data_IF_573424087555
#
_entry.id   IF_573424087555
#
_cell.length_a   1.000
_cell.length_b   1.000
_cell.length_c   1.000
_cell.angle_alpha   90.00
_cell.angle_beta   90.00
_cell.angle_gamma   90.00
#
_symmetry.space_group_name_H-M   'P 1'
#
loop_
_entity.id
_entity.type
_entity.pdbx_description
1 polymer ?
#
# COMPACT_ATOMS: atom_id res chain seq x y z
N UNK A 1 28.57 36.64 -48.33
CA UNK A 1 29.92 37.73 -47.09
C UNK A 1 29.09 36.69 -45.92
N UNK A 2 30.12 35.80 -45.73
CA UNK A 2 31.03 35.55 -44.51
C UNK A 2 30.27 35.56 -43.04
N UNK A 3 29.49 35.27 -41.82
CA UNK A 3 30.11 33.90 -41.54
C UNK A 3 29.20 34.03 -40.41
N UNK A 4 29.23 32.68 -39.76
CA UNK A 4 28.54 31.88 -38.26
C UNK A 4 28.33 33.02 -37.02
N UNK A 5 27.60 32.03 -36.00
CA UNK A 5 27.91 31.83 -34.50
C UNK A 5 26.82 31.65 -33.75
N UNK A 6 26.94 30.02 -33.83
CA UNK A 6 26.76 28.86 -32.81
C UNK A 6 25.52 29.33 -31.66
N UNK A 7 25.06 27.79 -31.18
CA UNK A 7 24.48 27.93 -30.40
C UNK A 7 24.67 27.54 -28.78
N UNK A 8 23.73 28.19 -27.56
CA UNK A 8 24.07 28.39 -26.32
C UNK A 8 22.96 27.55 -25.69
N UNK A 9 22.11 26.13 -25.85
CA UNK A 9 20.94 25.95 -25.34
C UNK A 9 21.76 25.45 -23.58
N UNK A 10 21.39 26.47 -22.94
CA UNK A 10 21.50 26.67 -21.21
C UNK A 10 19.83 25.83 -20.92
N UNK A 11 20.17 24.75 -20.73
CA UNK A 11 18.99 24.24 -19.83
C UNK A 11 19.04 24.75 -18.62
N UNK A 12 18.59 25.83 -17.94
CA UNK A 12 18.40 26.39 -16.74
C UNK A 12 16.41 25.54 -15.92
N UNK A 13 16.74 24.93 -15.59
CA UNK A 13 16.06 24.00 -14.80
C UNK A 13 15.32 24.57 -13.72
N UNK A 14 14.62 25.35 -13.94
CA UNK A 14 13.85 26.05 -12.91
C UNK A 14 13.44 24.95 -11.96
N UNK A 15 14.61 24.57 -10.75
CA UNK A 15 14.15 24.19 -9.24
C UNK A 15 13.15 24.56 -8.93
N UNK A 16 11.59 24.59 -9.04
CA UNK A 16 10.33 25.14 -8.23
C UNK A 16 10.15 23.63 -8.08
N UNK A 17 10.11 23.66 -6.85
CA UNK A 17 9.74 22.31 -5.65
C UNK A 17 8.16 22.19 -5.65
N UNK A 18 7.74 21.45 -6.57
CA UNK A 18 6.56 20.69 -6.71
C UNK A 18 5.75 20.09 -5.40
N UNK A 19 6.71 20.37 -4.12
CA UNK A 19 6.18 19.24 -3.34
C UNK A 19 5.25 20.49 -2.37
N UNK A 20 5.09 21.80 -2.40
CA UNK A 20 4.04 22.51 -1.72
C UNK A 20 2.54 23.09 -2.33
N UNK A 21 2.33 21.79 -3.28
CA UNK A 21 1.07 22.04 -3.50
C UNK A 21 0.37 20.50 -3.99
N UNK A 22 0.94 19.40 -3.42
CA UNK A 22 0.47 18.13 -3.00
C UNK A 22 -0.35 18.05 -1.28
N UNK A 23 -1.10 18.45 -1.12
CA UNK A 23 -1.58 18.52 0.07
C UNK A 23 -2.77 17.44 0.07
N UNK A 24 -3.09 16.48 -0.93
CA UNK A 24 -4.18 15.68 -0.86
C UNK A 24 -3.91 14.39 -1.53
N UNK A 25 -2.99 14.40 -2.22
CA UNK A 25 -2.70 13.27 -3.34
C UNK A 25 -2.07 12.10 -3.19
N UNK A 26 -2.27 10.68 -3.47
CA UNK A 26 -1.43 9.80 -3.65
C UNK A 26 0.36 10.02 -3.52
N UNK A 27 0.87 9.44 -2.70
CA UNK A 27 2.24 9.77 -3.33
C UNK A 27 2.84 9.52 -4.92
N UNK A 28 1.96 8.02 -5.32
CA UNK A 28 2.06 7.44 -6.24
C UNK A 28 3.23 6.13 -6.82
N UNK A 29 3.57 6.13 -5.23
CA UNK A 29 4.23 4.83 -5.04
C UNK A 29 3.36 3.57 -5.46
N UNK A 30 4.45 2.41 -5.47
CA UNK A 30 4.40 0.96 -5.22
C UNK A 30 3.26 0.80 -4.28
N UNK A 31 2.37 -0.38 -4.75
CA UNK A 31 1.12 -0.66 -3.74
C UNK A 31 1.46 -2.07 -3.06
N UNK A 32 1.64 -2.97 -2.14
CA UNK A 32 1.19 -3.93 -1.98
C UNK A 32 -0.29 -4.74 -2.24
N UNK A 33 -0.15 -5.92 -2.84
CA UNK A 33 -1.48 -6.99 -2.97
C UNK A 33 -1.79 -7.56 -1.88
N UNK A 34 -3.03 -8.12 -1.57
CA UNK A 34 -3.33 -9.27 -0.52
C UNK A 34 -3.21 -10.15 -1.19
N UNK A 35 -2.20 -11.41 -0.81
CA UNK A 35 -2.67 -12.64 -1.87
C UNK A 35 -3.97 -13.46 -0.76
N UNK A 36 -4.45 -13.33 0.71
CA UNK A 36 -5.68 -13.25 0.91
C UNK A 36 -6.85 -12.70 -0.10
N UNK A 37 -7.69 -13.62 -0.72
CA UNK A 37 -8.64 -12.65 -1.85
C UNK A 37 -10.26 -13.56 -1.33
N UNK A 38 -11.37 -13.04 -1.96
CA UNK A 38 -12.70 -13.41 -2.22
C UNK A 38 -13.09 -15.08 -2.12
N UNK A 39 -11.86 -15.67 -2.74
CA UNK A 39 -12.08 -17.22 -3.53
C UNK A 39 -11.11 -17.80 -2.48
N UNK A 40 -10.40 -17.56 -1.83
CA UNK A 40 -9.83 -18.72 -0.97
C UNK A 40 -10.21 -17.84 0.51
N UNK A 41 -10.52 -16.74 1.34
CA UNK A 41 -10.91 -16.90 2.37
C UNK A 41 -11.93 -17.88 3.09
N UNK A 42 -11.81 -18.35 3.77
CA UNK A 42 -12.40 -19.37 4.38
C UNK A 42 -13.63 -19.12 5.44
N UNK A 43 -14.64 -18.66 5.73
CA UNK A 43 -15.73 -17.84 6.34
C UNK A 43 -16.16 -18.92 7.26
N UNK A 44 -15.98 -20.49 7.43
CA UNK A 44 -15.87 -20.97 8.25
C UNK A 44 -15.24 -21.47 9.09
N UNK A 45 -13.91 -20.83 8.99
CA UNK A 45 -12.94 -20.69 10.15
C UNK A 45 -13.40 -19.81 11.38
N UNK A 46 -12.98 -19.93 12.19
CA UNK A 46 -13.25 -18.74 13.47
C UNK A 46 -11.91 -17.79 13.42
N UNK A 47 -12.22 -16.54 13.27
CA UNK A 47 -11.23 -15.45 13.64
C UNK A 47 -9.92 -16.01 14.50
N UNK A 48 -9.84 -16.34 15.39
CA UNK A 48 -8.93 -17.01 16.46
C UNK A 48 -8.25 -18.09 15.82
N UNK A 49 -8.37 -18.24 14.20
CA UNK A 49 -7.82 -19.48 13.82
C UNK A 49 -7.61 -19.40 12.39
N UNK A 50 -7.46 -17.76 11.85
CA UNK A 50 -7.81 -17.25 10.64
C UNK A 50 -6.69 -16.72 10.54
N UNK A 51 -6.01 -16.36 9.35
CA UNK A 51 -4.63 -15.39 8.68
C UNK A 51 -4.95 -15.09 7.66
N UNK A 52 -4.62 -13.61 7.52
CA UNK A 52 -4.50 -13.13 6.34
C UNK A 52 -3.08 -12.85 5.64
N UNK A 53 -2.96 -13.25 4.33
CA UNK A 53 -1.36 -12.90 3.67
C UNK A 53 -1.81 -12.10 2.48
N UNK A 54 -0.38 -11.32 2.34
CA UNK A 54 0.44 -10.88 1.14
C UNK A 54 1.51 -11.05 0.59
N UNK A 55 1.45 -10.47 -0.66
CA UNK A 55 2.74 -11.24 -1.67
C UNK A 55 4.24 -10.46 -1.42
N UNK A 56 5.35 -11.13 -1.70
CA UNK A 56 6.70 -10.46 -1.46
C UNK A 56 6.44 -9.19 -1.66
N UNK A 57 7.67 -8.42 -1.34
CA UNK A 57 8.20 -7.46 -2.03
C UNK A 57 8.71 -7.95 -3.32
N UNK A 58 8.85 -7.01 -4.33
CA UNK A 58 9.44 -7.38 -5.62
C UNK A 58 10.65 -6.88 -5.65
N UNK A 59 11.16 -7.95 -6.30
CA UNK A 59 12.82 -7.80 -6.02
C UNK A 59 13.58 -6.41 -6.97
N UNK A 60 12.57 -5.84 -7.60
CA UNK A 60 12.67 -4.55 -8.57
C UNK A 60 12.29 -2.96 -7.57
N UNK A 61 11.96 -3.75 -6.30
CA UNK A 61 11.70 -2.48 -5.08
C UNK A 61 12.26 -1.12 -5.34
N UNK A 62 11.75 0.21 -5.17
CA UNK A 62 11.99 1.59 -4.81
C UNK A 62 12.80 1.65 -3.50
N UNK A 63 13.68 0.56 -3.00
CA UNK A 63 14.15 0.64 -1.32
C UNK A 63 12.55 0.11 -0.68
N UNK A 64 11.67 -0.55 -0.74
CA UNK A 64 10.85 -1.05 0.12
C UNK A 64 11.69 -2.07 0.84
N UNK A 65 11.72 -1.91 2.65
CA UNK A 65 12.09 -2.82 3.47
C UNK A 65 11.01 -3.81 4.32
N UNK A 66 9.67 -3.26 4.10
CA UNK A 66 9.03 -3.72 4.51
C UNK A 66 6.99 -3.49 4.45
N UNK A 67 6.23 -3.81 5.40
CA UNK A 67 5.10 -3.35 5.37
C UNK A 67 4.51 -3.04 6.54
N UNK A 68 3.34 -1.91 6.29
CA UNK A 68 2.54 -1.65 7.52
C UNK A 68 1.04 -1.62 7.27
N UNK A 69 0.78 -2.63 8.16
CA UNK A 69 -0.93 -2.42 8.02
C UNK A 69 -1.39 -2.30 8.57
N UNK A 70 -3.16 -1.39 8.10
CA UNK A 70 -3.79 -0.89 8.97
C UNK A 70 -4.73 -1.84 9.27
N UNK A 71 -5.63 -2.11 10.37
CA UNK A 71 -6.68 -2.52 10.80
C UNK A 71 -7.63 -1.52 11.35
N UNK A 72 -9.11 -1.54 10.77
CA UNK A 72 -9.76 -0.29 11.41
C UNK A 72 -9.33 1.57 11.30
N UNK A 73 -8.18 1.62 10.24
CA UNK A 73 -7.93 2.40 10.30
C UNK A 73 -6.87 2.73 11.54
N UNK A 74 -6.77 1.66 12.42
CA UNK A 74 -5.04 1.29 13.08
C UNK A 74 -4.48 1.06 13.01
N UNK A 75 -3.01 1.51 12.56
CA UNK A 75 -2.25 0.85 12.20
C UNK A 75 -1.63 -0.50 13.23
N UNK A 76 -1.61 -1.46 13.13
CA UNK A 76 -1.50 -3.30 13.81
C UNK A 76 -0.53 -3.88 14.11
N UNK A 77 0.60 -3.15 12.53
CA UNK A 77 1.59 -3.92 12.44
C UNK A 77 2.05 -3.61 11.36
N UNK A 78 4.05 -3.14 11.14
CA UNK A 78 4.91 -2.75 10.89
C UNK A 78 6.21 -3.74 10.59
N UNK A 79 6.57 -4.21 9.45
CA UNK A 79 7.78 -5.27 9.74
C UNK A 79 7.95 -5.86 8.28
N UNK A 80 8.51 -7.24 8.35
CA UNK A 80 8.73 -7.77 7.13
C UNK A 80 7.42 -9.09 6.85
N UNK A 81 7.23 -9.23 7.98
CA UNK A 81 6.14 -10.60 7.69
C UNK A 81 5.27 -10.41 6.71
N UNK A 82 4.53 -11.08 6.18
CA UNK A 82 3.64 -11.61 5.01
C UNK A 82 2.64 -11.78 5.30
N UNK A 83 2.06 -12.05 7.04
CA UNK A 83 0.96 -12.58 7.28
C UNK A 83 0.27 -11.80 8.45
N UNK A 84 -0.65 -11.72 8.73
CA UNK A 84 -1.04 -11.07 10.02
C UNK A 84 -2.65 -12.30 10.46
N UNK A 85 -2.35 -12.34 11.72
CA UNK A 85 -3.76 -13.52 12.41
C UNK A 85 -4.61 -12.58 12.83
N UNK A 86 -5.82 -12.84 12.38
CA UNK A 86 -7.04 -12.27 12.68
C UNK A 86 -7.41 -12.52 14.32
N UNK A 87 -6.77 -13.38 15.15
CA UNK A 87 -7.32 -13.96 16.11
C UNK A 87 -7.67 -12.65 17.37
N UNK A 88 -6.98 -11.44 17.46
CA UNK A 88 -7.54 -10.58 17.99
C UNK A 88 -8.67 -9.62 17.58
N UNK A 89 -9.44 -9.64 16.82
CA UNK A 89 -10.03 -9.34 15.62
C UNK A 89 -11.83 -9.63 16.45
N UNK A 90 -12.73 -8.60 16.39
CA UNK A 90 -14.20 -8.70 16.65
C UNK A 90 -14.84 -9.42 15.86
N UNK A 91 -15.19 -10.91 16.41
CA UNK A 91 -16.54 -11.26 15.52
C UNK A 91 -17.66 -10.21 15.08
N UNK A 92 -18.48 -10.67 14.20
CA UNK A 92 -19.86 -9.91 13.84
C UNK A 92 -19.43 -8.54 13.16
N UNK A 93 -19.01 -8.08 13.12
CA UNK A 93 -18.49 -6.30 13.03
C UNK A 93 -17.67 -6.44 11.11
N UNK A 94 -17.87 -5.36 10.32
CA UNK A 94 -17.02 -5.60 9.69
C UNK A 94 -15.57 -5.00 9.91
N UNK A 95 -14.64 -5.93 9.30
CA UNK A 95 -13.09 -4.95 9.44
C UNK A 95 -12.56 -4.69 8.25
N UNK A 96 -12.17 -3.56 7.97
CA UNK A 96 -11.11 -2.79 7.08
C UNK A 96 -9.57 -2.69 7.03
N UNK A 97 -8.19 -3.34 6.39
CA UNK A 97 -7.35 -3.44 5.78
C UNK A 97 -6.68 -3.15 5.06
N UNK A 98 -5.69 -2.22 5.09
CA UNK A 98 -5.14 -1.77 4.28
C UNK A 98 -3.44 -1.87 4.26
N UNK A 99 -3.10 -1.82 3.39
CA UNK A 99 -1.57 -2.52 3.40
C UNK A 99 -1.01 -1.53 2.79
N UNK A 100 0.44 -1.00 3.08
CA UNK A 100 1.57 -0.36 2.20
C UNK A 100 2.62 -0.97 2.67
N UNK A 101 3.93 -0.34 1.83
CA UNK A 101 5.16 -0.98 1.59
C UNK A 101 5.84 0.25 2.52
N UNK A 102 6.80 0.09 3.19
CA UNK A 102 7.95 0.59 3.93
C UNK A 102 9.13 0.79 3.43
N UNK A 103 9.82 1.54 3.85
CA UNK A 103 10.92 2.13 3.64
C UNK A 103 11.63 2.78 4.91
N UNK A 104 12.63 2.53 5.46
CA UNK A 104 13.56 2.59 6.35
C UNK A 104 12.08 3.66 7.87
N UNK A 105 11.35 2.91 8.15
CA UNK A 105 10.32 2.77 8.38
C UNK A 105 8.87 3.87 8.30
N UNK A 106 9.20 4.34 7.28
CA UNK A 106 8.23 5.50 6.36
C UNK A 106 7.10 4.78 5.61
N UNK A 107 6.16 4.73 5.91
CA UNK A 107 5.29 4.22 4.97
C UNK A 107 4.85 5.13 3.87
N UNK A 108 4.29 4.19 2.52
CA UNK A 108 4.39 4.42 1.43
C UNK A 108 2.83 4.98 1.84
N UNK A 109 2.10 5.12 0.23
CA UNK A 109 0.74 4.64 0.00
C UNK A 109 0.22 3.74 0.25
N UNK A 110 -0.99 3.88 0.78
CA UNK A 110 -1.90 2.86 1.88
C UNK A 110 -2.74 1.92 0.23
N UNK A 111 -3.12 1.16 0.17
CA UNK A 111 -4.04 0.58 -0.83
C UNK A 111 -5.82 1.07 -0.55
N UNK A 112 -6.03 0.97 -1.27
CA UNK A 112 -7.86 0.58 -0.88
C UNK A 112 -7.94 -0.12 -0.04
N UNK A 113 -9.30 -0.53 0.95
CA UNK A 113 -9.39 -1.27 1.62
C UNK A 113 -9.99 -2.28 1.17
N UNK A 114 -9.63 -3.60 1.61
CA UNK A 114 -9.66 -4.86 1.67
C UNK A 114 -10.77 -4.56 3.27
N UNK A 115 -12.41 -5.49 2.61
CA UNK A 115 -13.47 -5.69 3.52
C UNK A 115 -13.71 -7.04 4.00
N UNK A 116 -13.48 -7.09 5.28
CA UNK A 116 -14.45 -8.44 5.97
C UNK A 116 -15.37 -8.33 6.61
N UNK A 117 -16.92 -8.57 6.01
CA UNK A 117 -17.65 -8.29 6.58
C UNK A 117 -18.32 -9.28 7.70
N UNK A 118 -19.36 -9.33 8.68
CA UNK A 118 -19.73 -10.08 9.80
C UNK A 118 -20.09 -11.50 9.05
N UNK A 119 -20.63 -11.42 7.58
CA UNK A 119 -20.87 -12.60 7.06
C UNK A 119 -19.86 -13.63 6.49
N UNK A 120 -18.43 -13.39 6.80
CA UNK A 120 -17.54 -13.89 6.32
C UNK A 120 -17.23 -13.32 5.17
N UNK A 121 -17.92 -12.48 4.34
CA UNK A 121 -17.69 -12.16 2.55
C UNK A 121 -16.31 -11.46 3.10
N UNK A 122 -15.22 -12.06 2.18
CA UNK A 122 -14.26 -11.40 1.84
C UNK A 122 -14.31 -10.38 0.71
N UNK A 123 -14.39 -8.50 0.91
CA UNK A 123 -13.77 -8.12 -0.51
C UNK A 123 -12.82 -7.73 -0.75
N UNK A 124 -12.09 -7.69 -1.85
CA UNK A 124 -11.00 -7.50 -2.27
C UNK A 124 -10.78 -6.11 -2.49
N UNK A 125 -9.55 -5.43 -2.26
CA UNK A 125 -9.52 -3.97 -2.62
C UNK A 125 -9.55 -3.42 -3.86
N UNK A 126 -9.86 -2.52 -4.65
CA UNK A 126 -10.00 -1.97 -5.16
C UNK A 126 -8.97 -1.29 -5.68
N UNK A 127 -8.48 -1.24 -7.32
CA UNK A 127 -7.09 -1.08 -7.62
C UNK A 127 -6.66 0.54 -7.08
N UNK A 128 -5.00 0.60 -7.01
CA UNK A 128 -5.14 2.09 -6.39
C UNK A 128 -5.06 2.43 -4.48
N UNK A 129 -4.46 3.95 -4.94
CA UNK A 129 -3.90 4.15 -3.10
C UNK A 129 -5.31 4.70 -3.07
N UNK A 130 -5.44 4.67 -1.17
CA UNK A 130 -7.17 5.23 -0.82
C UNK A 130 -6.85 6.67 -0.70
#
# INVERSE_FOLDING_TARGET
MFLNGVAAFGFDSILQTAADLRRDAPLGSALPSFATNSTNFNAAIALQNQTIFWDSIPDASEGWDGFALLVDDVERYVGTALNYSLAALQAGIPHFFRLAYTSEGTAGDFTMAAILWPNGTWVDPLPGPS
#
